data_IF_360001473406
#
_entry.id   IF_360001473406
#
_cell.length_a   1.000
_cell.length_b   1.000
_cell.length_c   1.000
_cell.angle_alpha   90.00
_cell.angle_beta   90.00
_cell.angle_gamma   90.00
#
_symmetry.space_group_name_H-M   'P 1'
#
loop_
_entity.id
_entity.type
_entity.pdbx_description
1 polymer ?
#
# COMPACT_ATOMS: atom_id res chain seq x y z
N UNK A 1 -16.73 -22.25 15.69
CA UNK A 1 -15.06 -21.69 16.06
C UNK A 1 -14.17 -21.89 14.93
N UNK A 2 -13.64 -21.01 14.93
CA UNK A 2 -12.30 -21.37 13.61
C UNK A 2 -10.86 -21.18 14.45
N UNK A 3 -10.33 -22.32 14.10
CA UNK A 3 -8.70 -22.80 14.29
C UNK A 3 -8.13 -22.07 13.76
N UNK A 4 -6.72 -22.06 13.90
CA UNK A 4 -6.06 -21.24 13.68
C UNK A 4 -5.45 -21.25 12.67
N UNK A 5 -5.07 -22.55 12.20
CA UNK A 5 -4.87 -23.28 10.64
C UNK A 5 -6.17 -23.10 9.57
N UNK A 6 -7.59 -23.25 10.12
CA UNK A 6 -8.09 -22.84 9.19
C UNK A 6 -8.51 -21.47 8.81
N UNK A 7 -7.78 -20.40 9.39
CA UNK A 7 -8.40 -19.16 9.41
C UNK A 7 -7.14 -19.26 8.37
N UNK A 8 -5.99 -19.59 8.82
CA UNK A 8 -4.60 -19.51 7.75
C UNK A 8 -5.17 -19.37 6.40
N UNK A 9 -5.62 -21.13 6.43
CA UNK A 9 -5.73 -21.81 4.35
C UNK A 9 -7.55 -20.60 4.41
N UNK A 10 -7.96 -20.50 4.75
CA UNK A 10 -9.13 -19.10 4.60
C UNK A 10 -8.98 -17.85 3.84
N UNK A 11 -7.70 -17.42 4.77
CA UNK A 11 -6.74 -16.23 4.01
C UNK A 11 -6.15 -16.53 3.03
N UNK A 12 -5.50 -17.64 2.76
CA UNK A 12 -4.44 -17.91 1.60
C UNK A 12 -5.68 -18.31 0.52
N UNK A 13 -6.64 -18.60 0.57
CA UNK A 13 -7.68 -18.58 -0.52
C UNK A 13 -8.19 -17.50 -1.03
N UNK A 14 -8.55 -16.81 -0.07
CA UNK A 14 -8.62 -15.28 -0.26
C UNK A 14 -7.69 -14.13 -0.96
N UNK A 15 -6.54 -14.77 -1.07
CA UNK A 15 -5.43 -14.10 -1.73
C UNK A 15 -4.52 -13.31 -0.77
N UNK A 16 -4.90 -13.48 0.58
CA UNK A 16 -4.02 -12.78 1.54
C UNK A 16 -3.50 -13.71 2.29
N UNK A 17 -2.87 -13.38 3.42
CA UNK A 17 -2.33 -14.19 4.55
C UNK A 17 -2.74 -13.25 6.13
N UNK A 18 -2.38 -14.55 7.15
CA UNK A 18 -2.92 -13.47 8.22
C UNK A 18 -2.29 -12.62 8.80
N UNK A 19 -2.36 -11.70 9.19
CA UNK A 19 -1.35 -10.47 9.31
C UNK A 19 -0.19 -10.69 9.86
N UNK A 20 1.03 -10.25 9.36
CA UNK A 20 1.70 -10.33 10.14
C UNK A 20 2.92 -8.62 10.59
N UNK A 21 3.56 -8.30 10.96
CA UNK A 21 3.83 -7.05 11.48
C UNK A 21 5.27 -6.71 11.63
N UNK A 22 6.16 -5.52 10.10
CA UNK A 22 7.06 -5.69 10.40
C UNK A 22 8.06 -5.07 11.07
N UNK A 23 7.97 -4.23 11.85
CA UNK A 23 8.60 -3.15 12.51
C UNK A 23 7.48 -2.23 13.56
N UNK A 24 8.31 -1.48 14.51
CA UNK A 24 7.32 -0.56 15.07
C UNK A 24 6.50 0.63 14.75
N UNK A 25 6.92 1.13 13.58
CA UNK A 25 6.09 1.87 12.94
C UNK A 25 4.70 1.37 12.39
N UNK A 26 5.05 -0.07 12.06
CA UNK A 26 3.36 -0.69 11.25
C UNK A 26 2.68 -1.27 12.75
N UNK A 27 3.39 -1.01 13.51
CA UNK A 27 2.54 -1.87 14.69
C UNK A 27 1.60 -0.95 15.26
N UNK A 28 2.39 0.59 15.08
CA UNK A 28 1.89 1.74 16.15
C UNK A 28 0.39 2.16 15.06
N UNK A 29 1.09 1.68 13.24
CA UNK A 29 -0.35 2.18 12.16
C UNK A 29 -1.09 0.87 12.50
N UNK A 30 -1.01 0.14 12.90
CA UNK A 30 -1.89 -1.22 13.07
C UNK A 30 -2.88 -1.17 14.47
N UNK A 31 -2.23 -1.14 15.62
CA UNK A 31 -2.79 -0.16 16.70
C UNK A 31 -4.02 0.75 16.00
N UNK A 32 -3.20 1.87 15.59
CA UNK A 32 -4.71 2.61 15.02
C UNK A 32 -5.72 2.31 14.67
N UNK A 33 -5.78 1.97 13.17
CA UNK A 33 -6.24 0.96 12.32
C UNK A 33 -7.20 -0.21 13.30
N UNK A 34 -6.63 -0.84 14.13
CA UNK A 34 -7.69 -1.93 15.24
C UNK A 34 -8.50 -1.11 16.28
N UNK A 35 -8.78 0.00 16.77
CA UNK A 35 -9.33 1.09 17.38
C UNK A 35 -10.83 0.67 16.65
N UNK A 36 -11.11 0.61 15.35
CA UNK A 36 -12.16 1.01 14.65
C UNK A 36 -12.69 -0.99 14.06
N UNK A 37 -12.28 -2.06 14.50
CA UNK A 37 -12.24 -3.28 14.41
C UNK A 37 -13.51 -3.64 15.45
N UNK A 38 -14.40 -4.00 14.76
CA UNK A 38 -15.74 -4.20 15.74
C UNK A 38 -15.86 -5.72 15.53
N UNK A 39 -15.14 -6.73 16.89
CA UNK A 39 -15.27 -7.76 16.51
C UNK A 39 -15.94 -8.06 18.21
N UNK A 40 -16.49 -9.24 18.55
CA UNK A 40 -16.95 -9.84 19.47
C UNK A 40 -16.11 -11.12 20.37
N UNK A 41 -14.68 -10.70 20.20
CA UNK A 41 -13.83 -11.33 20.77
C UNK A 41 -12.35 -11.25 20.15
N UNK A 42 -11.23 -12.06 20.20
CA UNK A 42 -10.22 -12.26 20.09
C UNK A 42 -9.90 -12.61 18.00
N UNK A 43 -9.15 -11.74 17.59
CA UNK A 43 -8.62 -12.25 16.02
C UNK A 43 -7.41 -12.71 16.04
N UNK A 44 -7.10 -14.30 15.53
CA UNK A 44 -6.01 -14.24 14.64
C UNK A 44 -5.14 -13.85 13.86
N UNK A 45 -4.25 -13.88 14.07
CA UNK A 45 -2.64 -12.88 13.46
C UNK A 45 -2.05 -14.02 12.96
N UNK A 46 -0.96 -13.63 11.75
CA UNK A 46 0.09 -14.58 12.10
C UNK A 46 0.80 -15.00 12.48
N UNK A 47 1.15 -15.04 13.59
CA UNK A 47 2.32 -15.63 14.65
C UNK A 47 1.87 -16.58 15.14
N UNK A 48 3.14 -17.26 15.35
CA UNK A 48 2.93 -18.82 15.76
C UNK A 48 4.34 -19.01 16.61
N UNK A 49 4.25 -19.83 17.51
CA UNK A 49 5.46 -20.07 18.41
C UNK A 49 5.75 -21.79 17.80
N UNK A 50 7.14 -22.43 17.94
CA UNK A 50 7.48 -23.53 17.19
C UNK A 50 8.68 -23.36 18.86
N UNK A 51 8.71 -25.01 19.26
CA UNK A 51 9.82 -25.63 19.86
C UNK A 51 11.25 -25.46 19.73
N UNK A 52 11.79 -25.18 18.89
CA UNK A 52 13.33 -25.01 17.83
C UNK A 52 13.16 -23.27 17.86
N UNK A 53 12.52 -22.84 17.83
CA UNK A 53 12.62 -21.32 16.41
C UNK A 53 11.88 -20.33 17.68
N UNK A 54 11.46 -20.03 18.75
CA UNK A 54 10.20 -19.50 19.78
C UNK A 54 9.68 -19.09 18.80
N UNK A 55 8.75 -17.79 18.62
CA UNK A 55 7.51 -16.74 18.33
C UNK A 55 8.14 -15.92 17.04
N UNK A 56 7.19 -16.84 16.15
CA UNK A 56 7.56 -15.96 14.65
C UNK A 56 6.70 -15.47 13.83
N UNK A 57 6.56 -14.76 13.27
CA UNK A 57 5.55 -14.37 12.03
C UNK A 57 5.33 -15.22 10.81
N UNK A 58 4.47 -15.24 9.70
CA UNK A 58 4.05 -16.11 8.64
C UNK A 58 5.25 -16.15 7.87
N UNK A 59 6.27 -14.91 7.84
CA UNK A 59 7.17 -14.94 6.87
C UNK A 59 8.76 -15.45 7.46
N UNK A 60 8.71 -15.54 8.40
CA UNK A 60 9.80 -16.40 9.39
C UNK A 60 10.77 -15.42 10.49
N UNK A 61 10.48 -14.14 10.16
CA UNK A 61 10.71 -13.22 11.02
C UNK A 61 10.04 -13.01 12.38
N UNK A 62 11.10 -13.04 13.76
CA UNK A 62 11.48 -12.85 14.96
C UNK A 62 10.22 -12.02 15.57
N UNK A 63 9.08 -12.36 16.46
CA UNK A 63 8.44 -11.18 16.72
C UNK A 63 9.53 -10.50 17.76
N UNK A 64 8.71 -9.49 17.93
CA UNK A 64 9.58 -8.39 18.80
C UNK A 64 8.45 -8.35 20.28
N UNK A 65 8.79 -9.10 21.51
CA UNK A 65 8.28 -9.11 22.32
C UNK A 65 7.63 -8.18 22.96
N UNK A 66 7.85 -6.87 22.89
CA UNK A 66 6.78 -6.09 23.25
C UNK A 66 5.86 -5.88 22.35
N UNK A 67 5.37 -6.85 21.52
CA UNK A 67 4.05 -6.82 20.58
C UNK A 67 2.99 -7.41 21.59
N UNK A 68 3.73 -8.43 22.83
CA UNK A 68 2.92 -8.95 23.48
C UNK A 68 2.43 -8.37 24.45
N UNK A 69 1.37 -8.93 25.10
CA UNK A 69 1.06 -8.39 26.77
C UNK A 69 1.99 -9.18 27.81
N UNK A 70 1.91 -8.97 28.86
CA UNK A 70 3.09 -9.64 29.85
C UNK A 70 2.90 -10.57 30.41
N UNK A 71 3.50 -11.76 30.22
CA UNK A 71 3.45 -13.26 30.44
C UNK A 71 2.85 -13.58 29.23
N UNK A 72 2.51 -13.24 28.17
CA UNK A 72 1.77 -14.36 26.92
C UNK A 72 2.56 -15.19 26.11
N UNK A 73 4.37 -14.74 25.84
CA UNK A 73 4.89 -15.30 25.36
C UNK A 73 5.30 -16.68 26.02
N UNK A 74 5.44 -16.98 27.17
CA UNK A 74 5.67 -17.76 28.28
C UNK A 74 4.84 -19.13 28.04
N UNK A 75 3.58 -18.55 28.11
CA UNK A 75 2.26 -19.38 27.92
C UNK A 75 2.70 -20.29 26.56
N UNK A 76 3.09 -20.51 25.69
CA UNK A 76 3.76 -21.40 24.65
C UNK A 76 4.21 -22.69 25.37
N UNK A 77 4.77 -22.69 25.95
CA UNK A 77 5.22 -23.81 26.77
C UNK A 77 3.89 -24.70 27.42
N UNK A 78 2.67 -23.80 27.73
CA UNK A 78 1.30 -24.81 27.87
C UNK A 78 0.18 -25.05 26.82
N UNK A 79 1.23 -24.56 25.16
CA UNK A 79 0.87 -24.94 24.36
C UNK A 79 -0.11 -24.07 23.99
N UNK A 80 -0.31 -22.68 24.27
CA UNK A 80 -0.54 -21.67 23.53
C UNK A 80 0.68 -20.68 22.59
N UNK A 81 0.25 -21.52 21.63
CA UNK A 81 1.41 -20.96 20.56
C UNK A 81 0.62 -20.43 19.48
N UNK A 82 -0.15 -20.14 19.07
CA UNK A 82 -0.88 -19.08 18.35
C UNK A 82 -1.16 -17.96 18.77
N UNK A 83 -0.93 -16.74 18.34
CA UNK A 83 -1.28 -15.39 18.25
C UNK A 83 -2.73 -15.06 18.25
N UNK A 84 -3.24 -14.01 18.84
CA UNK A 84 -4.43 -13.30 18.90
C UNK A 84 -4.11 -11.90 19.05
N UNK A 85 -4.90 -10.85 18.23
CA UNK A 85 -5.06 -9.83 18.69
C UNK A 85 -6.54 -9.27 19.54
N UNK A 86 -6.41 -9.05 20.57
CA UNK A 86 -7.75 -8.24 21.32
C UNK A 86 -8.52 -7.24 20.67
N UNK A 87 -9.44 -8.05 19.61
CA UNK A 87 -10.51 -6.95 18.53
C UNK A 87 -11.56 -6.40 19.54
N UNK A 88 -11.99 -7.40 20.82
CA UNK A 88 -13.30 -6.82 21.89
C UNK A 88 -13.47 -5.47 21.55
N UNK A 89 -14.86 -5.13 21.38
CA UNK A 89 -15.27 -3.42 21.42
C UNK A 89 -14.69 -3.24 23.11
N UNK A 90 -14.32 -1.61 23.12
CA UNK A 90 -14.71 -1.14 24.58
C UNK A 90 -15.21 -1.50 25.50
N UNK A 91 -16.87 -1.72 25.31
CA UNK A 91 -17.60 -1.93 25.94
C UNK A 91 -17.80 -3.58 26.27
N UNK A 92 -17.06 -4.52 25.39
CA UNK A 92 -16.82 -5.57 26.21
C UNK A 92 -15.67 -6.53 27.00
N UNK A 93 -14.62 -5.38 26.40
CA UNK A 93 -13.33 -5.36 27.51
C UNK A 93 -13.52 -4.81 28.86
N UNK A 94 -14.41 -3.61 29.30
CA UNK A 94 -14.96 -3.22 29.89
C UNK A 94 -15.67 -4.22 31.41
N UNK A 95 -16.58 -4.79 30.36
CA UNK A 95 -17.26 -5.83 31.49
C UNK A 95 -16.60 -7.15 32.03
N UNK A 96 -15.51 -7.59 30.83
CA UNK A 96 -14.42 -8.56 31.72
C UNK A 96 -13.31 -8.09 32.88
N UNK A 97 -13.46 -6.52 32.55
CA UNK A 97 -12.49 -6.44 33.64
C UNK A 97 -13.01 -6.23 34.58
N UNK A 98 -13.92 -6.02 35.06
CA UNK A 98 -14.32 -6.28 36.12
C UNK A 98 -14.64 -7.22 37.06
N UNK A 99 -14.24 -8.62 36.28
CA UNK A 99 -14.43 -9.74 36.73
C UNK A 99 -13.54 -10.22 37.27
N UNK A 100 -11.93 -9.73 36.78
CA UNK A 100 -11.03 -9.74 37.54
C UNK A 100 -9.67 -8.99 38.30
N UNK A 101 -10.13 -8.73 39.12
CA UNK A 101 -9.62 -7.76 40.52
C UNK A 101 -8.20 -8.88 40.77
N UNK A 102 -7.36 -8.42 40.20
CA UNK A 102 -6.00 -8.66 40.72
C UNK A 102 -5.03 -9.51 39.71
N UNK A 103 -5.07 -8.89 38.12
CA UNK A 103 -3.78 -8.79 37.66
C UNK A 103 -3.49 -7.51 36.89
N UNK A 104 -2.54 -6.72 37.46
CA UNK A 104 -1.16 -5.79 36.95
C UNK A 104 -1.60 -5.36 35.41
N UNK A 105 -1.98 -4.51 34.77
CA UNK A 105 -1.59 -3.94 33.22
C UNK A 105 -0.87 -4.28 32.80
N UNK A 106 -0.78 -5.07 31.62
CA UNK A 106 -1.21 -4.28 30.36
C UNK A 106 -1.88 -5.32 29.85
N UNK A 107 -2.58 -5.45 29.17
CA UNK A 107 -3.36 -6.48 27.87
C UNK A 107 -3.67 -5.77 26.86
N UNK A 108 -2.95 -4.57 26.61
CA UNK A 108 -2.67 -3.72 24.97
C UNK A 108 -1.95 -4.83 24.23
N UNK A 109 -1.93 -5.58 23.79
CA UNK A 109 -0.85 -6.67 22.90
C UNK A 109 -1.55 -7.85 22.06
N UNK A 110 -0.52 -8.74 21.53
CA UNK A 110 -0.93 -9.73 21.06
C UNK A 110 -0.95 -11.16 22.42
N UNK A 111 -1.70 -11.54 22.46
CA UNK A 111 -1.83 -12.66 23.61
C UNK A 111 -1.68 -14.21 22.76
N UNK A 112 -1.91 -15.03 23.64
CA UNK A 112 -1.41 -16.28 23.13
C UNK A 112 -2.22 -17.18 23.14
N UNK A 113 -2.74 -18.28 22.33
CA UNK A 113 -4.09 -19.10 22.33
C UNK A 113 -3.50 -20.41 21.86
N UNK A 114 -3.92 -21.54 22.54
CA UNK A 114 -3.90 -22.84 21.68
C UNK A 114 -4.70 -22.86 20.16
N UNK A 115 -4.81 -23.92 19.84
CA UNK A 115 -5.19 -23.71 17.75
C UNK A 115 -6.22 -23.87 17.87
N UNK A 116 -7.12 -23.95 18.92
CA UNK A 116 -8.92 -23.77 18.90
C UNK A 116 -9.18 -22.99 20.00
N UNK A 117 -9.48 -22.11 20.33
CA UNK A 117 -10.62 -21.23 21.40
C UNK A 117 -11.85 -20.87 21.05
N UNK A 118 -12.30 -20.32 22.15
CA UNK A 118 -14.12 -20.07 21.89
C UNK A 118 -13.90 -18.68 21.99
N UNK A 119 -13.17 -17.89 22.50
CA UNK A 119 -13.19 -16.68 22.34
C UNK A 119 -12.42 -15.73 20.81
N UNK A 120 -11.88 -17.04 20.26
CA UNK A 120 -11.38 -16.29 18.90
C UNK A 120 -12.66 -16.51 17.99
N UNK A 121 -12.92 -15.23 17.40
CA UNK A 121 -14.09 -15.23 16.26
C UNK A 121 -13.94 -14.37 15.00
N UNK A 122 -12.98 -14.48 14.62
CA UNK A 122 -12.47 -13.68 13.81
C UNK A 122 -10.80 -13.74 13.25
N UNK A 123 -10.39 -12.99 12.13
CA UNK A 123 -9.05 -13.47 11.89
C UNK A 123 -8.32 -12.23 11.02
N UNK A 124 -7.28 -11.82 11.28
CA UNK A 124 -7.13 -10.33 9.92
C UNK A 124 -6.02 -10.98 8.99
N UNK A 125 -6.42 -10.49 7.84
CA UNK A 125 -6.03 -10.38 7.07
C UNK A 125 -5.21 -9.81 6.45
N UNK A 126 -3.83 -9.81 6.08
CA UNK A 126 -3.25 -9.03 5.43
C UNK A 126 -3.12 -9.17 3.85
N UNK A 127 -2.95 -8.34 3.01
CA UNK A 127 -3.14 -8.54 1.97
C UNK A 127 -1.96 -7.94 1.48
N UNK A 128 -1.19 -8.80 1.10
CA UNK A 128 0.61 -8.70 0.67
C UNK A 128 0.13 -7.52 -0.06
N UNK A 129 0.48 -5.98 -0.38
CA UNK A 129 0.41 -4.82 -1.11
C UNK A 129 1.09 -5.78 -2.31
N UNK A 130 0.48 -6.44 -3.26
CA UNK A 130 0.62 -6.34 -4.81
C UNK A 130 0.34 -4.62 -5.28
N UNK A 131 1.29 -3.98 -5.24
CA UNK A 131 1.31 -2.49 -4.87
C UNK A 131 0.16 -2.10 -6.19
N UNK A 132 -0.78 -1.52 -5.49
CA UNK A 132 -2.01 -0.73 -5.91
C UNK A 132 -1.76 0.22 -6.90
N UNK A 133 -0.97 -0.62 -8.52
CA UNK A 133 -0.64 -0.02 -9.52
C UNK A 133 -1.73 -0.44 -10.30
N UNK A 134 -2.31 0.71 -10.74
CA UNK A 134 -2.86 0.81 -11.94
C UNK A 134 -2.08 0.80 -12.97
N UNK A 135 -2.68 0.94 -14.27
CA UNK A 135 -1.69 1.37 -15.87
C UNK A 135 -2.37 2.53 -16.13
N UNK A 136 -1.49 3.50 -16.09
CA UNK A 136 -1.51 5.01 -16.24
C UNK A 136 -1.14 5.22 -17.59
N UNK A 137 -2.16 6.63 -18.24
CA UNK A 137 -2.28 6.95 -19.48
C UNK A 137 -1.27 8.08 -19.50
N UNK A 138 -0.95 8.55 -21.00
CA UNK A 138 -0.16 9.64 -20.53
C UNK A 138 -1.24 11.03 -21.43
N UNK A 139 -1.64 11.72 -20.63
CA UNK A 139 -2.42 12.65 -20.81
C UNK A 139 -1.93 13.59 -22.17
N UNK A 140 -0.61 13.79 -22.36
CA UNK A 140 -0.19 14.62 -23.14
C UNK A 140 -0.86 13.13 -24.83
N UNK A 141 -1.14 12.35 -24.95
CA UNK A 141 -1.35 11.48 -26.27
C UNK A 141 -2.80 11.00 -26.00
N UNK A 142 -3.49 11.25 -24.25
CA UNK A 142 -5.21 10.76 -24.76
C UNK A 142 -6.09 12.01 -25.29
N UNK A 143 -6.45 13.37 -24.49
CA UNK A 143 -6.56 14.34 -24.31
C UNK A 143 -6.80 15.44 -24.05
N UNK A 144 -6.15 16.75 -23.76
CA UNK A 144 -6.79 17.55 -23.03
C UNK A 144 -8.15 18.29 -22.81
N UNK A 145 -8.16 19.08 -21.88
CA UNK A 145 -9.51 19.40 -21.30
C UNK A 145 -9.54 21.08 -22.00
N UNK A 146 -11.04 21.63 -22.67
CA UNK A 146 -10.94 22.59 -23.04
C UNK A 146 -11.81 22.95 -22.15
N UNK A 147 -11.29 24.05 -21.06
CA UNK A 147 -12.13 25.44 -20.02
C UNK A 147 -13.49 25.71 -20.41
N UNK A 148 -14.15 25.41 -21.30
CA UNK A 148 -15.06 26.04 -21.80
C UNK A 148 -16.28 25.66 -20.33
N UNK A 149 -16.61 26.53 -19.52
CA UNK A 149 -17.31 26.97 -18.66
C UNK A 149 -18.10 25.50 -18.43
N UNK A 150 -17.54 24.55 -17.43
CA UNK A 150 -18.65 23.72 -16.68
C UNK A 150 -19.62 24.48 -15.63
N UNK A 151 -20.86 25.29 -16.08
CA UNK A 151 -21.43 26.04 -15.32
C UNK A 151 -21.62 25.20 -13.86
N UNK A 152 -21.59 24.34 -13.53
CA UNK A 152 -22.06 23.21 -12.10
C UNK A 152 -20.69 23.36 -11.12
N UNK A 153 -19.58 23.60 -11.84
CA UNK A 153 -18.21 23.19 -10.77
C UNK A 153 -18.22 24.59 -10.62
N UNK A 154 -18.52 25.37 -9.05
CA UNK A 154 -17.84 25.87 -8.25
C UNK A 154 -16.12 25.92 -8.62
N UNK A 155 -15.56 27.29 -9.04
CA UNK A 155 -14.07 27.15 -9.52
C UNK A 155 -13.99 28.14 -8.01
N UNK A 156 -13.46 27.23 -7.03
CA UNK A 156 -12.96 27.80 -5.78
C UNK A 156 -11.60 27.97 -5.68
N UNK A 157 -10.76 27.49 -6.66
CA UNK A 157 -9.35 27.87 -7.37
C UNK A 157 -9.51 27.65 -8.89
N UNK A 158 -8.72 28.04 -9.53
CA UNK A 158 -8.88 28.00 -11.36
C UNK A 158 -8.06 27.11 -12.24
N UNK A 159 -7.85 25.86 -10.88
CA UNK A 159 -6.89 24.91 -10.54
C UNK A 159 -7.30 23.11 -11.08
N UNK A 160 -7.34 22.62 -12.30
CA UNK A 160 -7.35 21.34 -12.22
C UNK A 160 -6.63 20.60 -10.76
N UNK A 161 -7.26 19.60 -10.10
CA UNK A 161 -6.55 19.48 -9.13
C UNK A 161 -5.04 18.48 -9.34
N UNK A 162 -5.05 18.56 -11.05
CA UNK A 162 -3.75 17.75 -10.92
C UNK A 162 -2.86 18.13 -12.29
N UNK A 163 -3.07 19.87 -12.49
CA UNK A 163 -2.10 20.27 -13.58
C UNK A 163 -2.65 19.66 -14.90
N UNK A 164 -3.39 19.39 -15.07
CA UNK A 164 -3.96 18.55 -16.33
C UNK A 164 -4.03 19.78 -17.46
N UNK A 165 -3.21 19.18 -19.00
CA UNK A 165 -2.92 19.99 -19.84
C UNK A 165 -4.25 20.72 -20.47
N UNK A 166 -4.07 21.99 -20.40
CA UNK A 166 -4.79 23.07 -21.57
C UNK A 166 -5.12 23.09 -22.63
N UNK A 167 -5.57 22.27 -23.76
CA UNK A 167 -5.74 22.40 -25.08
C UNK A 167 -5.27 23.57 -26.07
N UNK A 168 -5.82 24.43 -25.32
CA UNK A 168 -5.83 25.81 -25.86
C UNK A 168 -4.24 26.57 -25.87
N UNK A 169 -3.62 26.06 -24.45
CA UNK A 169 -2.83 27.07 -24.25
C UNK A 169 -1.47 26.31 -24.62
N UNK A 170 -1.47 24.60 -23.80
CA UNK A 170 -0.60 23.98 -24.18
C UNK A 170 -1.00 23.01 -25.76
N UNK A 171 -1.59 22.97 -26.59
CA UNK A 171 -1.59 22.34 -27.77
C UNK A 171 -0.29 21.84 -28.68
N UNK A 172 0.66 22.84 -28.63
CA UNK A 172 2.04 22.28 -29.04
C UNK A 172 2.80 21.12 -28.45
N UNK A 173 2.53 20.74 -27.34
CA UNK A 173 3.28 19.63 -26.26
C UNK A 173 2.41 18.44 -27.00
N UNK A 174 1.09 18.30 -26.51
CA UNK A 174 0.14 16.77 -27.20
C UNK A 174 0.91 16.21 -28.78
N UNK A 175 0.72 15.08 -28.49
CA UNK A 175 0.86 13.96 -29.23
C UNK A 175 -0.34 13.78 -30.36
N UNK A 176 -0.88 14.39 -31.31
CA UNK A 176 -2.10 14.20 -31.70
C UNK A 176 -2.79 13.01 -32.53
N UNK A 177 -1.29 12.36 -33.18
CA UNK A 177 -1.41 11.08 -33.63
C UNK A 177 0.10 10.37 -33.42
N UNK A 178 -0.08 8.92 -33.57
CA UNK A 178 1.17 7.63 -33.49
C UNK A 178 2.27 8.27 -34.38
N UNK A 179 1.88 8.39 -35.41
CA UNK A 179 3.19 8.74 -36.61
C UNK A 179 3.47 10.30 -35.79
N UNK A 180 3.48 11.38 -35.49
CA UNK A 180 3.52 12.32 -34.53
C UNK A 180 5.10 11.95 -33.67
N UNK A 181 4.13 11.29 -32.93
CA UNK A 181 5.66 10.61 -31.77
C UNK A 181 6.09 9.93 -31.98
N UNK A 182 6.01 8.69 -33.11
CA UNK A 182 7.28 7.82 -33.54
C UNK A 182 7.35 6.74 -32.50
N UNK A 183 8.80 6.32 -32.70
CA UNK A 183 9.29 5.05 -31.37
C UNK A 183 9.20 5.74 -30.22
N UNK A 184 9.30 6.97 -29.86
CA UNK A 184 10.31 7.76 -28.67
C UNK A 184 9.26 8.55 -27.81
N UNK A 185 7.98 8.47 -28.05
CA UNK A 185 7.06 8.96 -27.15
C UNK A 185 6.45 8.08 -26.43
N UNK A 186 6.17 8.16 -25.10
CA UNK A 186 5.26 7.07 -24.36
C UNK A 186 3.86 7.01 -24.26
N UNK A 187 2.84 6.08 -24.05
CA UNK A 187 1.17 6.16 -24.43
C UNK A 187 1.34 5.79 -22.61
N UNK A 188 1.32 4.46 -22.07
CA UNK A 188 1.00 4.61 -20.91
C UNK A 188 2.42 3.56 -20.28
N UNK A 189 2.20 3.48 -19.13
CA UNK A 189 3.32 3.12 -18.08
C UNK A 189 2.15 2.62 -16.81
N UNK A 190 3.29 1.91 -15.59
CA UNK A 190 2.42 1.61 -14.36
C UNK A 190 2.19 3.00 -13.27
N UNK A 191 1.14 2.81 -13.11
CA UNK A 191 1.24 4.07 -11.84
C UNK A 191 -0.42 4.22 -11.10
N UNK A 192 -0.13 4.66 -9.97
CA UNK A 192 -0.93 4.92 -8.78
C UNK A 192 -2.97 5.66 -9.59
N UNK A 193 -2.89 5.90 -10.44
CA UNK A 193 -4.29 6.45 -10.94
C UNK A 193 -4.60 6.17 -12.46
N UNK A 194 -5.68 6.64 -12.98
CA UNK A 194 -6.12 6.25 -14.32
C UNK A 194 -5.01 6.65 -15.52
N UNK A 195 -4.45 8.52 -15.05
CA UNK A 195 -3.55 9.11 -16.11
C UNK A 195 -2.94 9.90 -15.03
N UNK A 196 -1.56 10.46 -16.01
CA UNK A 196 -0.88 11.85 -15.06
C UNK A 196 -0.50 12.61 -17.09
N UNK A 197 -0.15 13.72 -16.15
CA UNK A 197 0.57 14.86 -16.80
C UNK A 197 1.74 14.74 -16.77
N UNK A 198 3.20 13.98 -16.81
CA UNK A 198 4.25 14.50 -16.51
C UNK A 198 4.73 15.80 -17.07
N UNK A 199 5.54 16.64 -16.76
CA UNK A 199 6.62 17.35 -16.67
C UNK A 199 7.76 17.62 -16.19
N UNK A 200 8.40 18.01 -17.23
CA UNK A 200 10.26 18.06 -16.73
C UNK A 200 10.75 18.35 -15.59
N UNK A 201 9.91 19.39 -14.54
CA UNK A 201 10.04 20.02 -13.36
C UNK A 201 9.26 18.80 -12.27
N UNK A 202 9.10 17.90 -12.70
CA UNK A 202 8.41 17.00 -11.55
C UNK A 202 9.45 16.27 -10.29
N UNK A 203 9.09 16.29 -9.68
CA UNK A 203 9.96 15.88 -8.46
C UNK A 203 9.95 14.20 -8.22
N UNK A 204 10.84 13.49 -7.76
CA UNK A 204 10.51 12.01 -7.24
C UNK A 204 9.62 12.36 -5.95
N UNK A 205 8.83 10.82 -6.04
CA UNK A 205 7.92 10.69 -4.82
C UNK A 205 8.39 10.60 -3.48
N UNK A 206 7.80 10.51 -2.32
CA UNK A 206 8.41 10.34 -1.03
C UNK A 206 8.89 9.06 -0.50
N UNK A 207 7.97 7.96 -1.36
CA UNK A 207 8.12 6.67 -1.09
C UNK A 207 8.09 6.30 -2.45
N UNK A 208 8.48 4.65 -2.80
CA UNK A 208 8.28 3.91 -3.89
C UNK A 208 7.49 2.36 -3.64
N UNK A 209 6.57 2.63 -2.71
CA UNK A 209 5.86 1.74 -2.07
C UNK A 209 4.49 2.23 -2.06
N UNK A 210 3.71 1.78 -3.23
CA UNK A 210 2.55 1.85 -2.98
C UNK A 210 2.09 3.41 -3.84
N UNK A 211 3.55 4.13 -4.41
CA UNK A 211 3.82 5.45 -5.17
C UNK A 211 2.79 6.80 -4.39
N UNK A 212 2.79 7.26 -4.75
CA UNK A 212 2.01 9.15 -4.00
C UNK A 212 0.54 9.35 -4.15
N UNK A 213 -0.20 8.91 -4.14
CA UNK A 213 -1.77 9.04 -4.59
C UNK A 213 -1.75 10.75 -5.07
N UNK A 214 -1.30 11.43 -3.75
CA UNK A 214 -1.21 12.63 -3.59
C UNK A 214 -0.34 13.31 -4.36
N UNK A 215 0.55 13.06 -4.93
CA UNK A 215 1.41 13.46 -5.86
C UNK A 215 0.89 13.91 -7.14
N UNK A 216 1.48 14.27 -8.09
CA UNK A 216 1.02 14.93 -9.88
C UNK A 216 2.34 14.41 -10.59
N UNK A 217 1.99 14.44 -12.05
CA UNK A 217 2.91 13.83 -12.75
C UNK A 217 3.72 12.77 -12.30
N UNK A 218 5.34 12.62 -12.88
CA UNK A 218 5.85 11.53 -12.69
C UNK A 218 6.02 11.04 -11.47
N UNK A 219 6.06 11.66 -10.22
CA UNK A 219 5.74 10.37 -9.27
C UNK A 219 4.61 9.70 -9.13
N UNK A 220 3.54 9.95 -10.01
CA UNK A 220 3.06 8.82 -9.83
C UNK A 220 3.26 7.35 -10.38
N UNK A 221 4.21 7.59 -11.52
CA UNK A 221 4.30 6.44 -12.00
C UNK A 221 5.78 5.81 -11.33
N UNK A 222 6.15 6.58 -10.29
CA UNK A 222 7.54 6.00 -9.22
C UNK A 222 6.93 4.28 -8.50
N UNK A 223 7.07 3.50 -9.04
CA UNK A 223 6.31 2.70 -8.31
C UNK A 223 7.59 1.37 -8.30
N UNK A 224 8.21 0.70 -7.10
CA UNK A 224 9.19 0.03 -7.37
C UNK A 224 7.99 -1.68 -6.76
N UNK A 225 7.37 -2.42 -7.62
CA UNK A 225 6.15 -3.06 -7.72
C UNK A 225 7.16 -4.51 -7.86
N UNK A 226 7.42 -4.48 -8.88
CA UNK A 226 8.74 -5.83 -8.98
C UNK A 226 10.18 -5.37 -8.30
N UNK A 227 10.40 -4.80 -7.34
CA UNK A 227 11.66 -4.77 -6.57
C UNK A 227 13.16 -4.66 -7.56
N UNK A 228 12.61 -4.38 -8.84
CA UNK A 228 13.57 -4.29 -9.86
C UNK A 228 13.90 -2.46 -10.24
N UNK A 229 13.23 -1.65 -9.81
CA UNK A 229 13.43 -0.22 -9.84
C UNK A 229 12.86 0.25 -11.36
N UNK A 230 12.05 -0.28 -11.62
CA UNK A 230 11.56 -0.47 -13.34
C UNK A 230 10.25 -0.36 -13.29
N UNK A 231 9.19 0.17 -14.33
CA UNK A 231 8.26 -0.11 -15.00
C UNK A 231 8.41 -0.10 -16.76
N UNK A 232 7.29 -1.22 -16.50
CA UNK A 232 6.60 -1.39 -18.14
C UNK A 232 6.56 -0.09 -18.98
N UNK A 233 6.80 0.56 -19.86
CA UNK A 233 6.66 1.72 -20.68
C UNK A 233 6.01 1.14 -22.33
N UNK A 234 4.81 1.48 -22.18
CA UNK A 234 4.93 1.76 -24.18
C UNK A 234 4.96 2.36 -24.55
N UNK A 235 4.90 2.65 -26.03
CA UNK A 235 5.46 3.37 -26.96
C UNK A 235 4.77 3.65 -28.17
N UNK A 236 4.37 4.92 -28.80
CA UNK A 236 3.64 4.76 -29.75
C UNK A 236 3.41 4.42 -31.16
N UNK A 237 4.71 3.13 -31.16
CA UNK A 237 5.27 2.13 -32.31
C UNK A 237 4.60 0.79 -31.25
N UNK A 238 3.92 0.81 -30.91
CA UNK A 238 3.88 -0.15 -30.02
C UNK A 238 4.83 -1.48 -29.09
N UNK A 239 6.34 -1.14 -28.85
CA UNK A 239 6.84 -1.31 -28.31
C UNK A 239 6.60 -1.15 -26.97
N UNK A 240 6.86 -2.60 -26.06
CA UNK A 240 7.11 -2.20 -24.40
C UNK A 240 8.15 -2.69 -24.14
N UNK A 241 8.99 -1.16 -23.06
CA UNK A 241 10.27 -1.79 -22.61
C UNK A 241 10.20 -1.60 -20.97
N UNK A 242 11.12 -2.05 -20.31
CA UNK A 242 10.90 -2.19 -18.87
C UNK A 242 12.18 -0.71 -18.66
N UNK A 243 11.42 0.00 -18.32
CA UNK A 243 12.46 1.27 -17.66
C UNK A 243 12.64 1.49 -16.39
N UNK A 244 14.03 1.73 -16.14
CA UNK A 244 14.37 2.46 -14.58
C UNK A 244 13.58 3.56 -14.48
N UNK A 245 13.17 3.23 -13.11
CA UNK A 245 12.39 4.24 -12.42
C UNK A 245 13.15 5.96 -12.18
N UNK A 246 14.48 6.03 -12.57
CA UNK A 246 15.17 6.92 -12.52
C UNK A 246 15.43 7.76 -13.89
N UNK A 247 15.22 6.93 -14.86
CA UNK A 247 15.40 7.37 -16.39
C UNK A 247 13.77 7.66 -17.03
N UNK A 248 13.21 7.61 -16.15
CA UNK A 248 11.54 8.03 -16.39
C UNK A 248 11.69 9.92 -16.60
N UNK A 249 12.26 10.28 -16.24
CA UNK A 249 12.61 11.77 -16.70
C UNK A 249 13.23 11.82 -18.03
N UNK A 250 13.77 11.01 -18.54
CA UNK A 250 14.94 10.85 -19.83
C UNK A 250 13.66 10.36 -21.23
N UNK A 251 12.22 10.64 -20.72
CA UNK A 251 11.53 9.79 -21.89
C UNK A 251 10.98 10.73 -22.00
N UNK A 252 10.40 11.03 -23.85
CA UNK A 252 9.77 12.31 -24.58
C UNK A 252 8.22 11.96 -24.24
N UNK A 253 7.97 12.07 -23.14
CA UNK A 253 6.37 12.48 -23.01
C UNK A 253 5.07 13.47 -23.25
N UNK A 254 6.07 14.50 -23.71
CA UNK A 254 5.17 15.60 -24.42
C UNK A 254 6.22 16.06 -25.85
N UNK A 255 5.93 16.68 -26.56
CA UNK A 255 6.52 17.20 -28.09
C UNK A 255 7.77 17.75 -28.36
N UNK A 256 7.61 18.53 -26.91
CA UNK A 256 8.80 19.96 -26.12
C UNK A 256 9.71 19.42 -25.41
N UNK A 257 9.51 18.34 -24.94
CA UNK A 257 10.39 17.19 -23.55
C UNK A 257 11.70 18.08 -23.75
N UNK A 258 12.27 18.27 -22.49
CA UNK A 258 13.91 18.90 -22.44
C UNK A 258 13.91 18.02 -21.20
N UNK A 259 14.79 16.81 -21.36
CA UNK A 259 15.46 16.11 -20.53
C UNK A 259 15.72 17.24 -19.41
N UNK A 260 15.62 17.29 -17.74
CA UNK A 260 16.09 18.08 -17.23
C UNK A 260 17.69 17.53 -17.28
N UNK A 261 19.19 18.36 -16.80
CA UNK A 261 20.07 18.65 -17.07
C UNK A 261 20.54 17.94 -15.58
N UNK A 262 19.73 17.67 -14.50
CA UNK A 262 19.89 17.02 -13.09
C UNK A 262 18.56 16.05 -12.77
N UNK A 263 18.60 14.79 -13.13
CA UNK A 263 17.46 13.93 -12.93
C UNK A 263 17.22 13.77 -10.94
N UNK A 264 16.19 13.74 -10.85
CA UNK A 264 15.95 13.84 -9.28
C UNK A 264 15.64 12.42 -8.69
N UNK A 265 16.08 12.55 -7.40
CA UNK A 265 17.14 11.69 -7.04
C UNK A 265 15.90 10.95 -6.26
N UNK A 266 15.85 9.47 -6.43
CA UNK A 266 14.41 8.71 -5.84
C UNK A 266 14.84 7.85 -4.44
N UNK A 267 14.31 7.97 -3.47
CA UNK A 267 13.94 7.16 -2.48
C UNK A 267 14.68 6.09 -2.06
N UNK A 268 15.59 5.61 -1.86
CA UNK A 268 16.01 4.32 -1.28
C UNK A 268 14.78 3.57 -0.56
N UNK A 269 14.43 2.58 -1.03
CA UNK A 269 13.61 1.28 -0.58
C UNK A 269 14.24 0.71 1.27
#
# INVERSE_FOLDING_TARGET
MISWRSARKDAERRGGKLATIDNDAEWEEFQEAAKDFRTWGYSWMGTHSDSENGWRWLDGREVNEDYFAIGEMEKAADGHIYGVYDTRSKRTRARDEKVEEGSGKQKEGLCSMPAIHRNVTAYIIEYESTATSSYMMNSWALSGHNNKRNRNVRQKSGQCPDNHPQVEEEKHKFWISSEMGGSNAPIFTEGVWADFTPRESDGAPKSLSGGDPMSAGIARACLNRYQDFANNVSFMDGRVESVQLSKLWTLKWHRQWKTPAKLPKLPKQ
#
